data_IF_139741113933
#
_entry.id   IF_139741113933
#
_cell.length_a   1.000
_cell.length_b   1.000
_cell.length_c   1.000
_cell.angle_alpha   90.00
_cell.angle_beta   90.00
_cell.angle_gamma   90.00
#
_symmetry.space_group_name_H-M   'P 1'
#
loop_
_entity.id
_entity.type
_entity.pdbx_description
1 polymer ?
#
# COMPACT_ATOMS: atom_id res chain seq x y z
N UNK A 1 4.51 3.56 9.76
CA UNK A 1 5.70 3.77 9.60
C UNK A 1 6.09 4.73 8.19
N UNK A 2 7.35 5.62 8.48
CA UNK A 2 7.93 6.29 7.07
C UNK A 2 9.60 6.10 7.11
N UNK A 3 9.77 6.42 5.87
CA UNK A 3 11.49 6.30 6.00
C UNK A 3 11.74 7.51 5.09
N UNK A 4 12.96 8.49 5.10
CA UNK A 4 13.34 9.35 4.49
C UNK A 4 14.94 9.56 5.57
N UNK A 5 15.31 10.92 4.47
CA UNK A 5 16.77 11.51 5.11
C UNK A 5 16.03 12.26 6.22
N UNK A 6 15.50 12.03 7.08
CA UNK A 6 15.38 13.41 8.23
C UNK A 6 16.12 14.37 8.81
N UNK A 7 17.19 14.07 8.68
CA UNK A 7 18.40 14.83 9.08
C UNK A 7 19.54 15.38 7.98
N UNK A 8 19.26 15.70 7.03
CA UNK A 8 19.71 15.60 5.78
C UNK A 8 21.33 15.46 5.89
N UNK A 9 21.44 13.87 5.96
CA UNK A 9 23.07 13.12 6.12
C UNK A 9 23.50 12.98 4.74
N UNK A 10 22.53 12.57 4.28
CA UNK A 10 22.55 11.36 2.80
C UNK A 10 21.82 10.33 3.40
N UNK A 11 21.70 9.46 4.20
CA UNK A 11 21.44 8.54 4.72
C UNK A 11 19.74 8.47 5.07
N UNK A 12 19.32 7.44 4.80
CA UNK A 12 17.81 7.41 5.09
C UNK A 12 17.58 6.99 6.63
N UNK A 13 16.88 7.41 7.18
CA UNK A 13 16.19 7.25 8.55
C UNK A 13 14.80 6.42 8.57
N UNK A 14 14.54 6.39 9.61
CA UNK A 14 13.41 5.31 10.19
C UNK A 14 12.45 6.67 10.87
N UNK A 15 11.23 6.26 10.87
CA UNK A 15 10.12 6.67 11.66
C UNK A 15 8.98 5.70 12.39
N UNK A 16 8.71 5.25 12.97
CA UNK A 16 8.02 4.31 13.70
C UNK A 16 6.85 5.40 14.63
N UNK A 17 5.36 5.03 14.13
CA UNK A 17 4.48 5.41 15.05
C UNK A 17 3.95 4.11 15.75
N UNK A 18 3.79 4.39 17.42
CA UNK A 18 3.34 3.28 18.17
C UNK A 18 2.32 3.56 18.89
N UNK A 19 1.51 2.45 18.02
CA UNK A 19 0.04 2.36 18.90
C UNK A 19 -0.23 1.93 20.00
N UNK A 20 0.20 1.26 20.71
CA UNK A 20 -0.02 1.12 21.93
C UNK A 20 0.72 1.99 23.43
N UNK A 21 1.76 2.49 22.84
CA UNK A 21 2.43 3.52 23.74
C UNK A 21 2.18 5.16 23.15
N UNK A 22 1.53 5.17 21.74
CA UNK A 22 0.72 5.96 21.32
C UNK A 22 2.16 6.68 21.28
N UNK A 23 3.13 7.17 21.04
CA UNK A 23 4.75 7.76 20.23
C UNK A 23 4.97 7.44 19.01
N UNK A 24 5.75 8.58 18.45
CA UNK A 24 7.09 8.07 17.44
C UNK A 24 8.89 7.94 17.97
N UNK A 25 8.93 6.98 17.64
CA UNK A 25 10.31 6.79 17.50
C UNK A 25 11.27 7.13 15.98
N UNK A 26 12.36 7.83 16.24
CA UNK A 26 13.16 7.79 15.06
C UNK A 26 14.18 6.94 15.21
N UNK A 27 14.76 6.23 14.10
CA UNK A 27 16.21 6.09 14.22
C UNK A 27 17.00 6.88 12.93
N UNK A 28 18.48 7.42 13.47
CA UNK A 28 19.29 7.72 12.43
C UNK A 28 19.57 6.56 11.72
N UNK A 29 20.12 7.12 10.62
CA UNK A 29 20.86 6.21 9.10
C UNK A 29 22.50 6.33 9.95
N UNK A 30 23.44 5.55 10.25
CA UNK A 30 24.72 6.50 10.31
C UNK A 30 25.89 5.90 8.92
N UNK A 31 24.98 5.53 8.31
CA UNK A 31 25.71 5.22 6.56
C UNK A 31 26.59 3.52 6.55
N UNK A 32 27.03 3.14 8.18
CA UNK A 32 27.74 1.55 8.31
C UNK A 32 27.00 0.83 8.94
N UNK A 33 25.42 0.63 8.48
CA UNK A 33 24.70 -0.54 9.02
C UNK A 33 24.13 -0.51 10.59
N UNK A 34 24.56 0.74 11.54
CA UNK A 34 24.00 0.89 12.45
C UNK A 34 22.84 2.11 12.40
N UNK A 35 21.75 2.14 12.82
CA UNK A 35 21.40 3.26 13.63
C UNK A 35 21.54 3.72 15.01
N UNK A 36 22.03 4.91 14.85
CA UNK A 36 21.58 5.40 16.31
C UNK A 36 20.33 5.91 16.79
N UNK A 37 19.95 5.10 17.67
CA UNK A 37 18.77 5.33 18.83
C UNK A 37 19.27 6.96 19.22
N UNK A 38 18.81 7.63 18.64
CA UNK A 38 18.87 8.95 19.29
C UNK A 38 18.03 9.32 20.42
N UNK A 39 17.51 8.62 21.06
CA UNK A 39 17.25 7.92 22.41
C UNK A 39 15.64 8.61 22.40
N UNK A 40 14.58 8.29 22.74
CA UNK A 40 12.89 8.69 22.52
C UNK A 40 12.98 9.81 22.36
N UNK A 41 13.14 10.88 21.51
CA UNK A 41 12.32 12.27 21.18
C UNK A 41 10.79 11.52 21.34
N UNK A 42 10.46 11.53 22.48
CA UNK A 42 8.84 11.15 23.25
C UNK A 42 8.29 12.45 22.68
N UNK A 43 7.77 12.29 21.03
CA UNK A 43 6.24 12.83 20.93
C UNK A 43 5.64 11.65 21.22
N UNK A 44 4.83 12.30 22.35
CA UNK A 44 3.63 11.27 23.13
C UNK A 44 2.98 11.82 22.09
N UNK A 45 1.59 11.20 21.39
CA UNK A 45 0.68 11.04 20.98
C UNK A 45 -0.51 11.17 22.06
N UNK A 46 -1.76 12.03 22.05
CA UNK A 46 -2.88 11.39 23.00
C UNK A 46 -3.57 10.35 22.45
N UNK A 47 -3.52 9.94 21.23
CA UNK A 47 -4.40 8.83 20.92
C UNK A 47 -3.24 7.99 20.06
N UNK A 48 -4.03 6.99 20.01
CA UNK A 48 -3.31 5.74 19.29
C UNK A 48 -2.97 5.93 17.69
N UNK A 49 -1.99 6.09 17.10
CA UNK A 49 -1.32 6.27 15.50
C UNK A 49 -1.99 5.12 14.96
N UNK A 50 -2.16 4.87 13.76
CA UNK A 50 -2.74 4.22 12.96
C UNK A 50 -1.79 4.22 11.47
N UNK A 51 -1.63 4.92 10.92
CA UNK A 51 -0.69 5.09 9.96
C UNK A 51 0.01 6.55 9.78
N UNK A 52 1.32 6.09 9.25
CA UNK A 52 2.19 7.20 8.90
C UNK A 52 2.68 7.36 7.43
N UNK A 53 2.86 8.56 7.04
CA UNK A 53 3.37 8.81 5.76
C UNK A 53 4.74 9.58 5.66
N UNK A 54 6.01 9.41 4.88
CA UNK A 54 6.76 10.63 5.22
C UNK A 54 6.95 11.25 3.33
N UNK A 55 7.56 12.02 3.53
CA UNK A 55 8.03 12.65 1.84
C UNK A 55 8.82 14.25 2.54
N UNK A 56 9.28 14.66 1.26
CA UNK A 56 9.88 16.44 1.65
C UNK A 56 8.83 16.83 1.06
N UNK A 57 7.83 17.46 1.75
CA UNK A 57 7.29 18.02 2.37
C UNK A 57 7.16 20.03 2.24
N UNK A 58 8.45 20.42 2.38
CA UNK A 58 9.34 21.36 2.23
C UNK A 58 10.00 21.95 1.80
N UNK A 59 10.61 21.21 0.61
CA UNK A 59 11.75 21.36 -0.19
C UNK A 59 12.97 21.89 0.35
N UNK A 60 12.81 22.05 1.75
CA UNK A 60 14.53 21.90 2.35
C UNK A 60 15.40 20.86 2.38
N UNK A 61 15.30 20.03 1.65
CA UNK A 61 16.09 18.67 1.50
C UNK A 61 15.82 17.47 3.22
N UNK A 62 15.11 18.16 4.24
CA UNK A 62 14.62 17.14 4.96
C UNK A 62 13.40 16.24 4.34
N UNK A 63 12.85 15.16 5.72
CA UNK A 63 11.43 14.89 5.34
C UNK A 63 10.83 14.76 6.08
N UNK A 64 9.51 14.87 6.52
CA UNK A 64 8.39 14.95 7.15
C UNK A 64 7.85 14.00 7.50
N UNK A 65 6.99 13.84 8.59
CA UNK A 65 6.26 12.82 8.58
C UNK A 65 4.96 12.97 8.95
N UNK A 66 3.77 12.04 8.80
CA UNK A 66 2.49 12.72 8.94
C UNK A 66 2.26 11.56 9.40
N UNK A 67 1.31 11.63 10.73
CA UNK A 67 0.82 10.55 11.44
C UNK A 67 -1.07 10.92 11.47
N UNK A 68 -1.87 9.42 11.39
CA UNK A 68 -3.33 9.09 11.19
C UNK A 68 -3.39 8.46 12.11
N UNK A 69 -4.29 8.59 13.21
CA UNK A 69 -5.08 7.61 14.55
C UNK A 69 -6.14 7.24 13.90
N UNK A 70 -6.16 6.33 15.02
CA UNK A 70 -7.44 4.98 15.24
C UNK A 70 -8.28 6.02 15.80
N UNK A 71 -10.20 6.26 15.41
CA UNK A 71 -10.75 6.79 15.73
C UNK A 71 -10.70 8.16 15.77
N UNK A 72 -9.85 8.82 15.28
CA UNK A 72 -9.66 10.59 15.47
C UNK A 72 -9.77 11.26 14.27
N UNK A 73 -10.41 12.43 14.20
CA UNK A 73 -10.51 13.07 13.27
C UNK A 73 -9.52 13.85 12.87
N UNK A 74 -8.21 13.80 13.37
CA UNK A 74 -7.06 14.82 12.75
C UNK A 74 -6.06 13.77 12.21
N UNK A 75 -5.29 14.11 11.47
CA UNK A 75 -3.74 13.79 11.16
C UNK A 75 -2.81 14.71 12.05
N UNK A 76 -1.91 14.13 12.56
CA UNK A 76 -0.20 15.33 13.14
C UNK A 76 0.66 15.48 12.05
N UNK A 77 1.22 16.35 11.73
CA UNK A 77 2.23 16.40 10.73
C UNK A 77 3.59 16.86 12.03
N UNK A 78 4.47 16.17 11.63
CA UNK A 78 6.04 16.33 12.28
C UNK A 78 6.83 16.87 11.35
N UNK A 79 7.38 18.27 11.34
CA UNK A 79 8.64 18.73 11.05
C UNK A 79 10.04 18.49 10.96
N UNK A 80 10.45 17.76 10.73
CA UNK A 80 12.15 17.87 11.14
C UNK A 80 13.19 19.03 11.17
N UNK A 81 14.16 18.62 11.66
CA UNK A 81 15.13 19.92 11.86
C UNK A 81 16.52 19.50 11.90
N UNK A 82 17.32 20.48 11.73
CA UNK A 82 18.94 19.85 10.99
C UNK A 82 19.74 18.74 12.08
N UNK A 83 19.05 18.29 13.32
CA UNK A 83 19.94 17.36 14.08
C UNK A 83 18.56 16.16 13.92
N UNK A 84 17.96 15.85 13.02
CA UNK A 84 17.44 14.98 13.40
C UNK A 84 16.39 14.69 14.26
N UNK A 85 15.77 16.05 15.33
CA UNK A 85 14.84 16.13 16.29
C UNK A 85 13.57 16.30 15.85
N UNK A 86 12.29 15.96 15.81
CA UNK A 86 11.18 16.78 15.48
C UNK A 86 11.19 17.42 16.46
N UNK A 87 10.78 18.64 16.35
CA UNK A 87 9.96 19.89 17.00
C UNK A 87 8.48 20.41 16.69
N UNK A 88 7.67 20.47 17.56
CA UNK A 88 6.16 20.47 17.54
C UNK A 88 5.39 19.94 16.41
N UNK A 89 4.81 18.89 16.79
CA UNK A 89 3.40 18.57 16.52
C UNK A 89 2.19 19.61 15.84
N UNK A 90 1.81 19.66 14.36
CA UNK A 90 0.96 20.16 14.57
C UNK A 90 -0.09 19.77 13.67
N UNK A 91 -1.28 19.85 14.68
CA UNK A 91 -2.29 18.57 14.24
C UNK A 91 -3.44 19.13 13.50
N UNK A 92 -3.48 18.65 12.29
CA UNK A 92 -4.51 19.02 10.75
C UNK A 92 -5.78 18.22 11.54
N UNK A 93 -6.91 18.83 11.32
CA UNK A 93 -8.41 17.93 11.62
C UNK A 93 -8.63 17.19 10.62
N UNK A 94 -9.04 15.80 10.26
CA UNK A 94 -9.22 14.99 9.50
C UNK A 94 -10.96 14.44 9.53
N UNK A 95 -11.57 13.58 8.80
CA UNK A 95 -12.60 13.12 9.61
C UNK A 95 -12.51 11.50 10.41
N UNK A 96 -13.81 11.22 10.41
CA UNK A 96 -13.60 10.40 11.51
C UNK A 96 -13.58 9.08 11.36
N UNK A 97 -12.63 8.07 11.55
CA UNK A 97 -12.00 6.45 11.39
C UNK A 97 -11.16 6.10 10.42
N UNK A 98 -10.34 6.74 10.46
CA UNK A 98 -8.98 7.11 8.69
C UNK A 98 -9.17 5.03 8.22
N UNK A 99 -9.09 4.96 7.32
CA UNK A 99 -9.01 3.72 6.91
C UNK A 99 -7.85 3.61 5.89
N UNK A 100 -7.28 4.82 5.02
CA UNK A 100 -7.07 4.52 3.92
C UNK A 100 -5.90 6.14 3.63
N UNK A 101 -4.84 6.10 3.64
CA UNK A 101 -4.22 7.49 2.92
C UNK A 101 -3.40 7.35 1.72
N UNK A 102 -3.53 8.48 0.72
CA UNK A 102 -2.26 8.06 -0.49
C UNK A 102 -1.84 9.31 -0.43
N UNK A 103 -0.91 9.40 -1.12
CA UNK A 103 0.10 10.83 -1.57
C UNK A 103 -0.17 11.17 -3.16
N UNK A 104 0.04 12.38 -3.17
CA UNK A 104 0.15 12.95 -4.72
C UNK A 104 0.30 14.47 -4.99
N UNK A 105 0.49 15.32 -5.74
CA UNK A 105 0.59 16.20 -6.29
C UNK A 105 -0.72 16.92 -6.86
N UNK A 106 -1.91 17.34 -5.78
CA UNK A 106 -3.44 17.28 -6.53
C UNK A 106 -3.64 19.14 -6.45
N UNK A 107 -2.43 19.99 -6.65
CA UNK A 107 -2.42 20.84 -7.03
C UNK A 107 -1.53 21.41 -7.91
N UNK A 108 -0.53 21.13 -8.35
CA UNK A 108 0.68 20.97 -9.44
C UNK A 108 1.42 22.41 -9.04
N UNK A 109 1.99 21.81 -7.96
CA UNK A 109 2.71 22.85 -7.08
C UNK A 109 4.10 22.05 -7.18
N UNK A 110 4.26 20.69 -7.12
CA UNK A 110 5.42 19.86 -7.07
C UNK A 110 5.97 19.64 -5.57
N UNK A 111 5.05 19.65 -4.83
CA UNK A 111 4.72 19.42 -3.22
C UNK A 111 4.17 18.44 -3.44
N UNK A 112 4.15 17.23 -2.17
CA UNK A 112 3.07 16.85 -1.98
C UNK A 112 2.09 16.63 -0.91
N UNK A 113 0.85 16.17 -1.49
CA UNK A 113 -0.85 16.49 -0.80
C UNK A 113 -0.67 14.86 -0.38
N UNK A 114 -1.97 15.30 0.50
CA UNK A 114 -2.74 13.80 1.16
C UNK A 114 -3.93 13.88 0.83
N UNK A 115 -3.97 12.87 0.59
CA UNK A 115 -5.32 12.17 0.54
C UNK A 115 -6.13 10.98 1.86
N UNK A 116 -7.01 11.46 2.40
CA UNK A 116 -7.33 10.31 3.47
C UNK A 116 -8.66 9.77 3.20
N UNK A 117 -8.88 8.25 3.31
CA UNK A 117 -10.47 7.98 3.27
C UNK A 117 -10.41 7.49 4.94
N UNK A 118 -11.64 8.56 5.41
CA UNK A 118 -12.76 9.07 6.35
C UNK A 118 -14.00 7.67 6.25
N UNK A 119 -14.05 6.79 7.22
CA UNK A 119 -14.36 5.52 6.94
C UNK A 119 -15.96 5.94 7.77
N UNK A 120 -16.05 6.46 8.92
CA UNK A 120 -16.85 7.05 10.18
C UNK A 120 -17.54 8.24 9.46
N UNK A 121 -17.20 8.79 8.32
CA UNK A 121 -17.80 10.18 7.89
C UNK A 121 -18.12 10.19 6.48
N UNK A 122 -18.11 9.15 5.98
CA UNK A 122 -17.83 8.86 4.35
C UNK A 122 -17.73 10.00 3.58
N UNK A 123 -16.46 10.25 3.89
CA UNK A 123 -16.02 11.39 2.96
C UNK A 123 -14.21 10.85 2.66
N UNK A 124 -13.65 11.81 1.94
CA UNK A 124 -12.22 11.86 1.86
C UNK A 124 -11.99 13.07 2.53
N UNK A 125 -10.54 13.41 3.25
CA UNK A 125 -10.08 14.33 3.53
C UNK A 125 -9.02 14.76 2.43
N UNK A 126 -8.55 16.03 1.79
CA UNK A 126 -7.66 16.32 1.33
C UNK A 126 -7.10 17.77 1.88
N UNK A 127 -5.75 17.76 1.95
CA UNK A 127 -4.62 18.49 2.89
C UNK A 127 -3.56 18.87 1.64
N UNK A 128 -3.46 19.72 1.26
CA UNK A 128 -2.85 20.41 -0.06
C UNK A 128 -1.40 21.09 1.08
N UNK A 129 -0.23 20.66 0.83
CA UNK A 129 1.11 21.01 1.28
C UNK A 129 1.84 21.76 1.10
N UNK A 130 1.91 22.69 1.48
CA UNK A 130 2.75 24.41 1.20
C UNK A 130 4.13 24.14 1.42
N UNK A 131 4.77 22.72 0.97
CA UNK A 131 6.51 22.79 0.80
C UNK A 131 7.23 23.16 1.67
N UNK A 132 6.97 23.82 2.68
CA UNK A 132 7.65 24.06 3.76
C UNK A 132 7.37 23.54 5.16
N UNK A 133 6.84 22.17 5.28
CA UNK A 133 6.48 20.78 6.16
C UNK A 133 4.79 21.30 6.61
N UNK A 134 4.28 22.47 6.27
CA UNK A 134 2.73 23.00 6.87
C UNK A 134 1.93 22.20 5.59
N UNK A 135 0.64 21.80 6.09
CA UNK A 135 -0.34 21.54 5.10
C UNK A 135 -1.68 22.81 5.38
N UNK A 136 -2.54 23.11 3.91
CA UNK A 136 -3.57 23.86 4.74
C UNK A 136 -4.57 23.23 5.69
N UNK A 137 -5.83 23.63 5.94
CA UNK A 137 -6.70 23.08 7.33
C UNK A 137 -7.42 21.99 5.74
N UNK A 138 -7.64 20.80 5.99
CA UNK A 138 -8.27 19.65 5.36
C UNK A 138 -9.37 20.68 4.44
N UNK A 139 -9.78 19.76 3.11
CA UNK A 139 -11.02 20.21 2.82
C UNK A 139 -11.78 18.82 2.69
N UNK A 140 -12.82 18.64 3.18
CA UNK A 140 -13.67 17.33 2.58
C UNK A 140 -14.15 17.46 1.83
N UNK A 141 -14.29 15.64 1.04
CA UNK A 141 -15.32 15.79 -0.05
C UNK A 141 -16.12 14.86 0.35
N UNK A 142 -17.62 14.53 -0.49
CA UNK A 142 -18.20 13.16 0.03
C UNK A 142 -17.99 12.18 -0.99
N UNK A 143 -17.71 10.99 -0.12
CA UNK A 143 -17.81 9.65 -0.60
C UNK A 143 -19.25 8.66 -1.05
N UNK A 144 -19.01 7.64 -1.11
CA UNK A 144 -20.27 6.31 -1.00
C UNK A 144 -19.84 5.98 0.95
N UNK A 145 -21.10 4.90 1.33
CA UNK A 145 -20.43 4.55 2.56
C UNK A 145 -19.50 3.85 2.92
N UNK A 146 -19.19 4.25 4.12
CA UNK A 146 -17.42 3.65 4.41
C UNK A 146 -16.36 3.69 3.09
N UNK A 147 -15.76 4.58 3.06
CA UNK A 147 -14.83 4.38 2.33
C UNK A 147 -13.58 3.93 2.93
N UNK A 148 -13.01 3.10 2.30
CA UNK A 148 -11.86 1.70 2.96
C UNK A 148 -10.81 1.65 1.98
N UNK A 149 -10.25 2.06 0.15
CA UNK A 149 -9.41 2.29 -0.55
C UNK A 149 -9.12 3.10 -1.23
N UNK A 150 -8.37 3.53 -1.24
CA UNK A 150 -7.80 4.71 -2.19
C UNK A 150 -7.07 4.75 -3.32
N UNK A 151 -7.05 4.98 -4.33
CA UNK A 151 -5.83 4.83 -5.64
C UNK A 151 -5.88 5.99 -5.74
N UNK A 152 -5.06 6.92 -6.77
CA UNK A 152 -4.64 8.11 -7.44
C UNK A 152 -4.32 7.81 -8.89
N UNK A 153 -4.90 8.95 -9.41
CA UNK A 153 -4.29 8.94 -11.19
C UNK A 153 -4.79 9.89 -11.93
N UNK A 154 -4.65 9.86 -13.12
CA UNK A 154 -5.16 11.10 -14.00
C UNK A 154 -6.69 10.33 -15.11
N UNK A 155 -7.38 10.02 -14.33
CA UNK A 155 -8.22 9.75 -15.29
C UNK A 155 -8.81 10.32 -16.19
N UNK A 156 -8.81 11.57 -16.64
CA UNK A 156 -9.33 12.41 -17.49
C UNK A 156 -8.55 12.68 -18.78
N UNK A 157 -6.98 12.48 -18.41
CA UNK A 157 -6.25 12.82 -19.15
C UNK A 157 -5.91 14.23 -19.51
N UNK A 158 -5.88 14.97 -18.19
CA UNK A 158 -5.31 16.82 -18.13
C UNK A 158 -4.33 17.06 -17.42
N UNK A 159 -3.77 16.19 -17.01
CA UNK A 159 -2.47 15.98 -16.51
C UNK A 159 -2.39 16.26 -14.95
N UNK A 160 -3.76 16.13 -14.10
CA UNK A 160 -3.94 16.38 -12.94
C UNK A 160 -4.34 15.12 -12.41
N UNK A 161 -4.46 15.13 -10.88
CA UNK A 161 -4.41 13.71 -10.34
C UNK A 161 -6.10 14.03 -10.29
N UNK A 162 -6.91 12.73 -9.99
CA UNK A 162 -7.88 12.57 -9.42
C UNK A 162 -7.76 11.57 -8.56
N UNK A 163 -9.02 11.07 -7.71
CA UNK A 163 -9.32 10.05 -7.02
C UNK A 163 -9.75 9.34 -7.08
N UNK A 164 -10.06 7.91 -7.20
CA UNK A 164 -11.09 6.81 -6.73
C UNK A 164 -10.81 6.30 -5.30
N UNK A 165 -12.24 6.12 -4.88
CA UNK A 165 -12.27 5.57 -3.60
C UNK A 165 -13.07 4.14 -3.04
N UNK A 166 -12.82 2.96 -3.13
CA UNK A 166 -13.74 1.99 -2.75
C UNK A 166 -14.15 2.33 -1.52
N UNK A 167 -16.03 1.86 -1.43
CA UNK A 167 -16.86 2.37 -1.14
C UNK A 167 -17.50 0.91 -0.10
N UNK A 168 -16.94 0.11 1.10
CA UNK A 168 -17.23 -0.88 1.28
C UNK A 168 -18.48 -1.20 1.20
N UNK A 169 -19.34 -0.61 2.38
CA UNK A 169 -20.86 -0.55 2.45
C UNK A 169 -21.59 0.26 1.49
N UNK A 170 -21.25 0.89 0.16
CA UNK A 170 -21.83 1.53 -0.62
C UNK A 170 -22.26 0.49 -1.85
N UNK A 171 -21.59 -0.25 -1.86
CA UNK A 171 -21.11 -1.14 -2.63
C UNK A 171 -20.70 -0.16 -4.73
N UNK A 172 -20.09 0.73 -4.41
CA UNK A 172 -19.72 1.85 -5.15
C UNK A 172 -18.26 1.87 -5.07
N UNK A 173 -17.57 2.51 -5.95
CA UNK A 173 -16.46 3.69 -6.42
C UNK A 173 -17.39 4.72 -6.29
N UNK A 174 -15.82 5.95 -5.87
CA UNK A 174 -16.32 7.42 -5.77
C UNK A 174 -14.98 7.71 -7.21
N UNK A 175 -15.25 8.49 -7.73
CA UNK A 175 -14.43 8.86 -8.58
C UNK A 175 -14.71 10.63 -8.35
N UNK A 176 -13.45 11.33 -8.18
CA UNK A 176 -13.23 12.71 -7.85
C UNK A 176 -12.66 13.44 -9.11
N UNK A 177 -12.95 14.23 -10.05
CA UNK A 177 -12.22 14.66 -10.51
C UNK A 177 -11.40 15.96 -9.91
N UNK A 178 -9.91 16.04 -10.51
CA UNK A 178 -9.16 16.93 -9.99
C UNK A 178 -9.27 18.31 -11.09
N UNK A 179 -8.80 19.56 -10.28
CA UNK A 179 -9.05 20.60 -11.07
C UNK A 179 -7.23 21.05 -10.95
N UNK A 180 -6.32 20.32 -10.76
CA UNK A 180 -5.13 20.87 -10.88
C UNK A 180 -4.66 21.59 -9.85
N UNK A 181 -5.68 22.06 -8.98
CA UNK A 181 -5.31 23.18 -7.39
C UNK A 181 -5.79 22.78 -6.55
N UNK A 182 -5.71 21.55 -6.13
CA UNK A 182 -6.22 20.81 -4.76
C UNK A 182 -7.98 20.57 -4.72
N UNK A 183 -8.16 21.09 -5.27
CA UNK A 183 -9.83 20.84 -5.48
C UNK A 183 -10.11 19.72 -6.37
N UNK A 184 -11.55 19.38 -6.17
CA UNK A 184 -11.91 17.89 -6.94
C UNK A 184 -13.72 18.29 -7.48
N UNK A 185 -14.04 18.03 -8.35
CA UNK A 185 -15.71 18.09 -8.68
C UNK A 185 -15.93 17.06 -7.26
N UNK A 186 -17.68 17.46 -7.24
CA UNK A 186 -18.56 16.25 -6.81
C UNK A 186 -18.03 14.85 -7.08
N UNK A 187 -18.53 13.97 -6.22
CA UNK A 187 -18.19 12.67 -6.52
C UNK A 187 -19.15 11.94 -7.59
N UNK A 188 -18.68 11.26 -8.60
CA UNK A 188 -19.68 10.60 -9.73
C UNK A 188 -19.41 9.33 -8.94
N UNK A 189 -20.44 8.47 -8.80
CA UNK A 189 -20.45 7.57 -8.65
C UNK A 189 -20.67 6.08 -9.20
N UNK A 190 -19.76 5.01 -9.59
CA UNK A 190 -20.04 3.88 -9.85
C UNK A 190 -20.42 2.54 -9.57
N UNK A 191 -21.58 2.09 -9.97
CA UNK A 191 -21.88 0.75 -8.89
C UNK A 191 -20.72 -0.69 -9.32
N UNK A 192 -20.34 -0.76 -8.06
CA UNK A 192 -19.75 -2.21 -8.36
C UNK A 192 -20.25 -3.44 -7.51
N UNK A 193 -19.69 -4.69 -6.87
CA UNK A 193 -20.20 -5.37 -6.33
C UNK A 193 -20.20 -4.99 -4.88
N UNK A 194 -20.48 -6.25 -4.08
CA UNK A 194 -20.85 -5.84 -2.68
C UNK A 194 -19.69 -6.02 -1.78
N UNK A 195 -19.44 -5.00 -1.06
CA UNK A 195 -18.25 -4.64 -0.16
C UNK A 195 -16.87 -4.70 -0.95
N UNK A 196 -17.01 -3.69 -1.59
CA UNK A 196 -15.30 -2.83 -2.28
C UNK A 196 -14.14 -3.40 -1.30
N UNK A 197 -13.02 -3.76 -0.96
CA UNK A 197 -12.27 -3.19 -0.37
C UNK A 197 -10.94 -3.12 -0.81
N UNK A 198 -10.55 -3.01 -2.31
CA UNK A 198 -9.32 -3.15 -2.55
C UNK A 198 -9.47 -2.40 -4.15
N UNK A 199 -8.72 -1.10 -4.48
CA UNK A 199 -8.94 -1.05 -5.69
C UNK A 199 -7.31 -0.45 -6.04
N UNK A 200 -6.95 -1.23 -7.16
CA UNK A 200 -6.15 -0.63 -8.57
C UNK A 200 -6.57 -0.31 -9.96
N UNK A 201 -5.82 0.65 -10.42
CA UNK A 201 -5.51 1.10 -11.62
C UNK A 201 -4.62 0.72 -12.77
N UNK A 202 -4.96 0.81 -14.08
CA UNK A 202 -3.91 0.35 -14.91
C UNK A 202 -5.02 0.72 -16.10
N UNK A 203 -4.12 0.55 -17.48
CA UNK A 203 -5.13 0.43 -18.74
C UNK A 203 -5.58 -0.87 -18.99
N UNK A 204 -6.38 -1.49 -19.04
CA UNK A 204 -6.98 -2.40 -19.38
C UNK A 204 -7.05 -2.60 -20.79
N UNK A 205 -7.51 -1.87 -21.06
CA UNK A 205 -8.24 -1.94 -23.48
C UNK A 205 -6.80 -1.52 -23.91
N UNK A 206 -5.78 -1.25 -23.58
CA UNK A 206 -5.00 -0.50 -24.60
C UNK A 206 -5.28 1.00 -25.15
N UNK A 207 -6.49 1.84 -24.46
CA UNK A 207 -6.33 3.16 -24.95
C UNK A 207 -6.02 4.24 -24.21
N UNK A 208 -5.44 3.82 -23.66
CA UNK A 208 -4.29 5.11 -22.83
C UNK A 208 -5.06 5.96 -21.76
N UNK A 209 -6.08 5.35 -21.71
CA UNK A 209 -7.09 5.86 -20.05
C UNK A 209 -6.57 5.13 -19.24
N UNK A 210 -6.80 5.41 -18.28
CA UNK A 210 -6.57 4.52 -16.80
C UNK A 210 -8.23 3.79 -16.90
N UNK A 211 -8.58 2.73 -16.57
CA UNK A 211 -9.31 1.84 -16.06
C UNK A 211 -9.33 1.39 -14.31
N UNK A 212 -10.50 0.97 -13.97
CA UNK A 212 -10.62 0.66 -12.21
C UNK A 212 -10.51 -0.84 -12.27
N UNK A 213 -9.90 -1.84 -11.25
CA UNK A 213 -10.23 -2.58 -10.80
C UNK A 213 -10.50 -2.33 -9.10
N UNK A 214 -11.56 -3.51 -9.24
CA UNK A 214 -12.28 -3.13 -7.35
C UNK A 214 -11.95 -4.41 -6.94
N UNK A 215 -11.74 -5.09 -6.00
CA UNK A 215 -12.22 -6.41 -5.24
C UNK A 215 -13.67 -6.30 -4.48
N UNK A 216 -14.39 -6.99 -4.95
CA UNK A 216 -15.64 -6.96 -3.98
C UNK A 216 -15.60 -7.97 -2.84
N UNK A 217 -15.53 -8.03 -1.90
CA UNK A 217 -15.12 -9.45 -0.62
C UNK A 217 -16.62 -10.11 -0.27
N UNK A 218 -17.69 -9.16 -0.14
CA UNK A 218 -19.12 -9.75 -0.17
C UNK A 218 -19.80 -10.37 -1.25
N UNK A 219 -19.23 -10.33 -3.01
CA UNK A 219 -20.06 -10.61 -3.72
C UNK A 219 -18.75 -12.00 -4.57
N UNK A 220 -17.78 -11.92 -4.04
CA UNK A 220 -16.63 -12.83 -4.75
C UNK A 220 -16.16 -12.78 -5.66
N UNK A 221 -16.56 -11.21 -6.33
CA UNK A 221 -16.06 -11.05 -7.37
C UNK A 221 -14.63 -10.07 -7.68
N UNK A 222 -14.70 -9.56 -9.44
CA UNK A 222 -13.13 -8.24 -9.19
C UNK A 222 -14.74 -7.35 -9.77
N UNK A 223 -14.69 -5.86 -10.19
CA UNK A 223 -15.17 -5.12 -10.74
C UNK A 223 -14.30 -4.56 -11.26
N UNK A 224 -14.56 -4.23 -13.03
CA UNK A 224 -13.90 -3.44 -13.89
C UNK A 224 -14.56 -2.65 -14.24
N UNK A 225 -14.00 -1.36 -14.19
CA UNK A 225 -14.49 -0.50 -14.81
C UNK A 225 -13.90 0.65 -16.11
N UNK A 226 -14.41 0.29 -16.91
CA UNK A 226 -13.04 1.03 -18.20
C UNK A 226 -13.14 2.63 -18.61
N UNK A 227 -12.17 3.40 -18.13
CA UNK A 227 -12.11 4.83 -18.61
C UNK A 227 -12.45 5.19 -19.58
N UNK A 228 -12.84 6.22 -19.72
CA UNK A 228 -12.70 7.73 -21.18
C UNK A 228 -12.02 8.39 -20.55
N UNK A 229 -11.82 9.20 -21.62
CA UNK A 229 -10.86 10.19 -21.95
C UNK A 229 -11.47 11.82 -20.79
N UNK A 230 -12.53 11.35 -20.88
CA UNK A 230 -13.29 12.49 -20.08
C UNK A 230 -13.36 12.42 -18.56
N UNK A 231 -12.82 11.32 -17.87
CA UNK A 231 -12.90 10.96 -16.57
C UNK A 231 -14.05 10.15 -16.04
N UNK A 232 -15.09 9.89 -17.03
CA UNK A 232 -16.14 8.68 -16.60
C UNK A 232 -15.80 7.21 -16.91
N UNK A 233 -16.41 6.69 -16.58
CA UNK A 233 -16.48 5.24 -16.96
C UNK A 233 -17.19 4.33 -17.48
N UNK A 234 -17.83 3.47 -17.79
CA UNK A 234 -18.28 2.50 -18.36
C UNK A 234 -19.06 1.60 -17.23
N UNK A 235 -20.15 1.42 -17.45
CA UNK A 235 -20.71 0.23 -16.28
C UNK A 235 -19.73 -0.75 -16.01
N UNK A 236 -19.77 -1.57 -14.70
CA UNK A 236 -18.79 -2.14 -14.49
C UNK A 236 -19.27 -3.45 -15.53
N UNK A 237 -18.06 -4.39 -15.28
CA UNK A 237 -18.23 -5.92 -16.03
C UNK A 237 -17.76 -6.10 -14.96
N UNK A 238 -18.26 -7.42 -14.62
CA UNK A 238 -17.98 -8.48 -13.54
C UNK A 238 -17.61 -9.21 -13.42
N UNK A 239 -16.09 -10.04 -12.73
CA UNK A 239 -15.57 -11.20 -12.87
C UNK A 239 -15.69 -12.23 -12.00
N UNK A 240 -15.95 -13.29 -12.14
CA UNK A 240 -15.79 -14.42 -10.74
C UNK A 240 -14.53 -14.45 -10.04
N UNK A 241 -14.01 -14.63 -8.49
CA UNK A 241 -13.07 -14.43 -8.26
C UNK A 241 -13.04 -15.94 -7.17
N UNK A 242 -12.17 -16.06 -6.39
CA UNK A 242 -12.87 -16.89 -5.19
C UNK A 242 -13.65 -16.21 -4.05
N UNK A 243 -13.28 -17.06 -2.97
CA UNK A 243 -14.46 -16.40 -2.14
C UNK A 243 -13.58 -15.42 -0.69
N UNK A 244 -14.33 -14.27 -0.89
CA UNK A 244 -13.53 -13.18 0.03
C UNK A 244 -12.35 -12.66 -0.76
N UNK A 245 -12.67 -12.05 -1.71
CA UNK A 245 -11.00 -11.53 -2.64
C UNK A 245 -10.82 -10.47 -1.40
N UNK A 246 -10.04 -10.03 -1.28
CA UNK A 246 -8.74 -9.74 -0.04
C UNK A 246 -8.08 -8.17 -0.30
N UNK A 247 -7.08 -9.31 -1.34
CA UNK A 247 -6.21 -7.77 -2.24
C UNK A 247 -6.17 -8.05 -4.02
N UNK A 248 -5.59 -6.80 -4.47
CA UNK A 248 -5.96 -7.14 -5.76
C UNK A 248 -5.03 -6.54 -6.20
N UNK A 249 -3.27 -7.36 -7.23
CA UNK A 249 -2.70 -6.47 -7.62
C UNK A 249 -3.13 -6.82 -9.29
N UNK A 250 -1.63 -6.27 -10.46
CA UNK A 250 -2.06 -6.26 -11.56
C UNK A 250 -0.35 -6.67 -12.63
N UNK A 251 -0.64 -7.04 -13.44
CA UNK A 251 0.99 -7.18 -14.28
C UNK A 251 0.77 -7.64 -15.14
N UNK A 252 1.43 -8.10 -16.15
CA UNK A 252 1.25 -8.98 -17.21
C UNK A 252 1.89 -10.43 -17.23
N UNK A 253 0.61 -11.45 -17.12
CA UNK A 253 1.50 -12.49 -16.65
C UNK A 253 1.71 -13.42 -17.32
N UNK A 254 1.44 -13.27 -18.66
CA UNK A 254 1.33 -14.12 -19.95
C UNK A 254 2.48 -13.46 -20.98
N UNK A 255 2.94 -12.51 -20.67
CA UNK A 255 3.67 -11.99 -21.55
C UNK A 255 3.18 -11.03 -22.87
N UNK A 256 1.77 -10.78 -22.80
CA UNK A 256 1.22 -10.54 -24.25
C UNK A 256 1.01 -8.71 -23.93
N UNK A 257 1.71 -8.50 -23.44
CA UNK A 257 1.65 -6.58 -22.95
C UNK A 257 0.23 -6.37 -22.28
N UNK A 258 -0.62 -6.92 -22.65
CA UNK A 258 -1.76 -6.35 -21.64
C UNK A 258 -1.80 -6.75 -20.54
N UNK A 259 -2.51 -6.03 -19.55
CA UNK A 259 -2.15 -5.93 -17.99
C UNK A 259 -3.46 -7.12 -17.50
N UNK A 260 -2.90 -8.04 -16.89
CA UNK A 260 -3.55 -8.56 -16.19
C UNK A 260 -3.97 -8.91 -14.52
N UNK A 261 -4.98 -9.66 -13.74
CA UNK A 261 -5.35 -9.40 -12.67
C UNK A 261 -5.05 -10.43 -11.62
N UNK A 262 -4.37 -10.85 -10.43
CA UNK A 262 -4.38 -11.21 -9.53
C UNK A 262 -4.96 -11.16 -8.37
N UNK A 263 -5.61 -11.98 -7.53
CA UNK A 263 -6.93 -11.53 -6.74
C UNK A 263 -6.26 -12.99 -5.08
N UNK A 264 -5.96 -12.27 -4.01
CA UNK A 264 -6.17 -12.95 -3.06
C UNK A 264 -7.65 -13.40 -2.72
N UNK A 265 -8.14 -14.42 -2.57
CA UNK A 265 -9.14 -15.18 -1.96
C UNK A 265 -9.21 -15.45 -0.56
N UNK A 266 -9.50 -15.06 0.48
CA UNK A 266 -8.77 -15.40 1.84
C UNK A 266 -9.62 -16.29 2.14
N UNK A 267 -11.41 -16.70 1.81
CA UNK A 267 -12.12 -17.38 2.03
C UNK A 267 -12.03 -18.46 1.78
N UNK A 268 -11.58 -18.73 0.54
CA UNK A 268 -11.36 -20.47 -0.38
C UNK A 268 -9.70 -20.71 -0.34
N UNK A 269 -8.91 -19.74 -0.10
CA UNK A 269 -7.49 -20.56 0.38
C UNK A 269 -6.96 -19.98 -1.25
N UNK A 270 -7.34 -19.49 -2.45
CA UNK A 270 -6.69 -19.26 -3.24
C UNK A 270 -6.02 -17.89 -4.21
N UNK A 271 -5.44 -18.17 -5.01
CA UNK A 271 -5.37 -16.31 -5.74
C UNK A 271 -6.24 -17.07 -7.02
N UNK A 272 -6.99 -15.87 -7.60
CA UNK A 272 -7.50 -15.74 -9.05
C UNK A 272 -6.34 -15.27 -9.94
N UNK A 273 -5.90 -16.01 -11.22
CA UNK A 273 -5.51 -15.09 -11.98
C UNK A 273 -6.96 -14.78 -13.14
N UNK A 274 -6.77 -13.88 -13.59
CA UNK A 274 -7.47 -13.67 -14.49
C UNK A 274 -6.80 -12.60 -15.57
N UNK A 275 -6.77 -13.16 -17.04
CA UNK A 275 -5.98 -12.87 -18.16
C UNK A 275 -6.59 -11.34 -18.80
N UNK A 276 -5.98 -10.41 -19.32
CA UNK A 276 -6.96 -9.89 -19.98
C UNK A 276 -6.29 -9.93 -21.77
N UNK A 277 -7.32 -9.35 -22.00
CA UNK A 277 -7.23 -9.07 -23.21
C UNK A 277 -6.79 -8.53 -23.91
N UNK A 278 -6.69 -6.88 -23.45
CA UNK A 278 -6.00 -6.13 -23.86
C UNK A 278 -7.25 -4.74 -24.34
N UNK A 279 -8.44 -5.64 -24.18
CA UNK A 279 -9.50 -4.84 -25.00
C UNK A 279 -10.45 -4.33 -23.60
N UNK A 280 -10.24 -4.62 -22.13
CA UNK A 280 -11.03 -3.96 -21.31
C UNK A 280 -11.95 -5.82 -20.85
N UNK A 281 -11.76 -7.03 -21.55
CA UNK A 281 -12.22 -7.98 -21.15
C UNK A 281 -11.05 -8.94 -20.71
N UNK A 282 -11.61 -10.21 -19.96
CA UNK A 282 -10.39 -10.63 -18.84
C UNK A 282 -11.45 -12.24 -19.21
N UNK A 283 -10.20 -12.72 -19.36
CA UNK A 283 -10.46 -14.58 -19.29
C UNK A 283 -11.37 -14.83 -18.03
N UNK A 284 -12.19 -16.10 -17.53
CA UNK A 284 -12.80 -16.65 -16.69
C UNK A 284 -11.35 -16.94 -15.74
N UNK A 285 -11.43 -16.71 -14.56
CA UNK A 285 -10.70 -16.82 -13.68
C UNK A 285 -9.84 -18.63 -13.33
N UNK A 286 -8.61 -18.52 -13.89
CA UNK A 286 -7.97 -19.89 -13.72
C UNK A 286 -7.54 -19.99 -11.49
N UNK A 287 -7.89 -20.51 -10.77
CA UNK A 287 -7.63 -20.33 -9.56
C UNK A 287 -6.19 -21.68 -8.95
N UNK A 288 -5.41 -20.70 -8.45
CA UNK A 288 -4.38 -21.48 -7.93
C UNK A 288 -4.32 -21.67 -6.35
N UNK A 289 -4.35 -23.00 -5.60
CA UNK A 289 -4.27 -23.03 -4.31
C UNK A 289 -3.35 -22.09 -3.79
N UNK A 290 -3.45 -21.61 -2.37
CA UNK A 290 -1.94 -21.41 -1.57
C UNK A 290 -2.55 -21.49 0.36
N UNK A 291 -1.80 -20.70 0.90
CA UNK A 291 -2.05 -21.55 2.39
C UNK A 291 -3.59 -20.64 2.67
N UNK A 292 -3.56 -21.05 4.08
CA UNK A 292 -5.05 -20.58 4.69
C UNK A 292 -4.90 -19.08 4.73
N UNK A 293 -6.23 -18.20 4.41
CA UNK A 293 -6.44 -16.83 4.76
C UNK A 293 -5.74 -16.13 4.10
N UNK A 294 -5.27 -16.30 2.84
CA UNK A 294 -4.30 -14.87 1.86
C UNK A 294 -4.87 -13.56 1.99
N UNK A 295 -4.60 -12.87 2.46
CA UNK A 295 -4.77 -11.50 3.03
C UNK A 295 -3.92 -10.50 1.87
N UNK A 296 -2.33 -10.95 1.02
CA UNK A 296 -1.23 -9.84 0.47
C UNK A 296 -1.20 -10.55 -0.31
N UNK A 297 -0.59 -9.73 -1.58
CA UNK A 297 -0.23 -10.17 -2.51
C UNK A 297 0.64 -9.97 -3.26
N UNK A 298 2.14 -9.95 -3.59
CA UNK A 298 2.89 -9.17 -4.51
C UNK A 298 3.85 -10.21 -5.39
N UNK A 299 4.10 -9.15 -6.46
CA UNK A 299 4.33 -9.29 -7.71
C UNK A 299 5.96 -9.36 -8.06
N UNK A 300 6.62 -9.73 -8.38
CA UNK A 300 7.78 -9.92 -9.19
C UNK A 300 8.25 -11.26 -9.96
N UNK A 301 9.73 -11.21 -10.48
CA UNK A 301 10.15 -12.39 -11.19
C UNK A 301 11.64 -12.57 -9.75
N UNK A 302 10.96 -14.25 -9.76
CA UNK A 302 11.82 -14.81 -8.63
C UNK A 302 12.97 -15.75 -9.36
N UNK A 303 12.60 -16.21 -10.04
CA UNK A 303 13.81 -16.66 -10.83
C UNK A 303 14.49 -16.90 -12.25
N UNK A 304 14.20 -15.20 -12.30
CA UNK A 304 15.31 -14.38 -13.49
C UNK A 304 15.10 -15.71 -14.81
N UNK A 305 13.45 -15.20 -14.99
CA UNK A 305 13.35 -16.02 -16.31
C UNK A 305 12.38 -15.02 -16.94
N UNK A 306 12.46 -13.63 -16.73
CA UNK A 306 11.14 -12.37 -17.09
C UNK A 306 10.08 -12.60 -16.62
N UNK A 307 9.65 -13.85 -16.57
CA UNK A 307 8.09 -13.77 -16.10
C UNK A 307 7.50 -13.41 -14.87
N UNK A 308 6.65 -13.01 -14.71
CA UNK A 308 6.46 -12.53 -12.98
C UNK A 308 5.20 -13.41 -12.89
N UNK A 309 6.10 -14.26 -11.09
CA UNK A 309 5.46 -15.36 -10.08
C UNK A 309 4.96 -14.03 -9.18
N UNK A 310 4.32 -14.78 -7.98
CA UNK A 310 3.40 -14.21 -6.98
C UNK A 310 4.18 -15.03 -6.03
N UNK A 311 4.01 -14.07 -4.55
CA UNK A 311 4.10 -14.26 -3.42
C UNK A 311 2.75 -13.87 -2.72
N UNK A 312 2.65 -14.95 -1.68
CA UNK A 312 0.92 -14.90 -1.31
C UNK A 312 0.80 -14.69 0.48
N UNK A 313 0.96 -13.87 1.16
CA UNK A 313 0.73 -14.22 2.72
C UNK A 313 -0.32 -14.80 3.36
N UNK A 314 -0.01 -15.78 3.80
CA UNK A 314 -1.74 -16.55 3.97
C UNK A 314 -1.90 -16.68 5.66
N UNK A 315 -2.37 -15.36 6.11
CA UNK A 315 -2.82 -14.92 7.55
C UNK A 315 -3.02 -16.53 8.94
N UNK A 316 -3.71 -17.50 8.16
CA UNK A 316 -4.59 -18.42 9.18
C UNK A 316 -3.12 -19.30 9.11
N UNK A 317 -2.49 -19.89 8.44
CA UNK A 317 -1.52 -20.93 8.50
C UNK A 317 -0.26 -20.90 8.73
N UNK A 318 0.56 -19.44 8.87
CA UNK A 318 1.61 -18.96 9.00
C UNK A 318 2.55 -19.49 7.95
N UNK A 319 1.96 -19.26 6.77
CA UNK A 319 3.05 -19.07 5.59
C UNK A 319 2.85 -18.49 4.38
N UNK A 320 3.92 -18.48 3.45
CA UNK A 320 3.85 -17.95 2.24
C UNK A 320 3.73 -18.83 0.81
N UNK A 321 2.91 -18.63 0.49
CA UNK A 321 2.79 -19.65 -0.62
C UNK A 321 3.50 -18.81 -1.84
N UNK A 322 4.52 -19.57 -2.40
CA UNK A 322 5.38 -18.91 -3.95
C UNK A 322 4.71 -19.80 -4.68
N UNK A 323 4.28 -18.89 -6.22
CA UNK A 323 3.82 -19.03 -7.36
C UNK A 323 4.52 -18.93 -8.63
N UNK A 324 5.35 -20.12 -9.29
CA UNK A 324 5.85 -19.74 -10.38
C UNK A 324 5.67 -19.62 -11.50
N UNK A 325 5.52 -18.69 -12.27
CA UNK A 325 4.78 -18.18 -13.69
C UNK A 325 5.61 -19.11 -14.39
N UNK A 326 4.83 -19.33 -15.38
CA UNK A 326 5.38 -19.58 -16.91
C UNK A 326 5.31 -18.65 -18.05
N UNK A 327 4.73 -17.38 -17.82
CA UNK A 327 4.58 -16.40 -18.76
C UNK A 327 3.87 -16.19 -19.91
N UNK A 328 2.82 -17.71 -19.60
CA UNK A 328 1.87 -17.79 -20.46
C UNK A 328 0.43 -17.91 -19.70
N UNK A 329 0.22 -16.95 -18.68
CA UNK A 329 -0.60 -17.02 -17.25
C UNK A 329 -1.27 -18.09 -16.62
N UNK A 330 -0.02 -18.77 -16.69
CA UNK A 330 -0.68 -20.15 -15.84
C UNK A 330 0.94 -20.41 -14.58
N UNK A 331 0.60 -20.71 -13.55
CA UNK A 331 1.60 -20.68 -12.33
C UNK A 331 1.87 -22.21 -12.09
N UNK A 332 3.04 -22.71 -11.09
CA UNK A 332 3.76 -23.84 -10.98
C UNK A 332 2.97 -23.54 -9.80
N UNK A 333 2.28 -24.99 -8.96
CA UNK A 333 2.18 -25.35 -7.90
C UNK A 333 2.42 -24.64 -6.37
N UNK A 334 1.67 -23.95 -5.85
CA UNK A 334 2.74 -23.43 -4.83
C UNK A 334 3.80 -23.75 -4.17
N UNK A 335 4.70 -23.51 -3.83
CA UNK A 335 5.73 -23.54 -2.66
C UNK A 335 5.47 -23.15 -1.64
N UNK A 336 5.53 -24.12 -0.33
CA UNK A 336 5.11 -23.31 0.66
C UNK A 336 6.18 -23.10 1.90
N UNK A 337 6.67 -22.42 2.02
CA UNK A 337 6.96 -21.76 3.35
C UNK A 337 6.91 -21.05 4.55
N UNK A 338 7.38 -22.21 5.38
CA UNK A 338 6.59 -21.86 7.00
C UNK A 338 7.62 -20.45 7.46
N UNK A 339 6.34 -19.88 8.29
CA UNK A 339 7.10 -18.11 8.10
C UNK A 339 6.55 -17.99 10.13
N UNK A 340 6.69 -17.38 10.52
CA UNK A 340 6.49 -16.52 11.99
C UNK A 340 4.75 -16.82 11.71
N UNK A 341 4.20 -16.47 13.05
CA UNK A 341 2.52 -16.58 13.36
C UNK A 341 1.87 -15.35 12.61
N UNK A 342 0.69 -15.58 11.86
CA UNK A 342 0.07 -14.72 11.61
C UNK A 342 0.45 -13.41 10.67
N UNK A 343 1.12 -14.27 9.54
CA UNK A 343 1.55 -13.08 8.50
C UNK A 343 0.38 -11.93 7.87
N UNK A 344 1.11 -10.90 7.80
CA UNK A 344 0.15 -9.86 7.40
C UNK A 344 0.44 -8.99 6.69
N UNK A 345 1.74 -8.94 6.19
CA UNK A 345 1.65 -8.04 5.02
C UNK A 345 3.24 -8.50 4.31
N UNK A 346 3.60 -8.90 2.99
CA UNK A 346 4.24 -8.98 2.55
C UNK A 346 4.95 -8.33 1.33
N UNK A 347 6.25 -7.89 1.47
CA UNK A 347 7.22 -7.25 0.76
C UNK A 347 8.16 -8.16 -0.26
N UNK A 348 8.79 -7.39 -1.25
CA UNK A 348 9.78 -7.89 -2.06
C UNK A 348 11.14 -7.28 -2.90
N UNK A 349 11.93 -7.30 -2.36
CA UNK A 349 13.22 -7.08 -3.23
C UNK A 349 14.22 -7.63 -3.39
N UNK A 350 15.36 -7.02 -3.45
CA UNK A 350 17.24 -7.55 -3.76
C UNK A 350 17.82 -7.16 -2.03
N UNK A 351 17.55 -7.69 -0.85
CA UNK A 351 18.06 -7.19 0.28
C UNK A 351 19.55 -7.46 0.53
N UNK A 352 20.20 -8.41 -0.12
CA UNK A 352 21.32 -8.87 -0.17
C UNK A 352 22.59 -8.23 -1.59
N UNK A 353 21.55 -7.34 -2.53
CA UNK A 353 22.76 -7.15 -3.37
C UNK A 353 23.30 -8.06 -4.24
N UNK A 354 22.04 -9.21 -4.37
CA UNK A 354 22.75 -10.57 -5.49
C UNK A 354 22.19 -10.49 -6.68
N UNK A 355 21.18 -9.34 -7.03
CA UNK A 355 20.32 -9.30 -7.95
C UNK A 355 19.03 -10.13 -8.40
N UNK A 356 18.75 -10.68 -6.81
CA UNK A 356 17.34 -11.97 -7.15
C UNK A 356 16.89 -11.12 -5.75
N UNK A 357 15.28 -11.13 -6.01
CA UNK A 357 14.29 -10.87 -5.52
C UNK A 357 14.48 -11.82 -4.09
N UNK A 358 14.10 -11.45 -2.84
CA UNK A 358 14.17 -11.64 -1.41
C UNK A 358 12.79 -11.78 -1.22
N UNK A 359 12.26 -11.98 -0.26
CA UNK A 359 10.62 -12.53 0.35
C UNK A 359 11.06 -11.64 2.14
N UNK A 360 10.16 -10.47 2.43
CA UNK A 360 10.16 -9.87 3.82
C UNK A 360 9.01 -10.30 4.22
N UNK A 361 8.33 -10.86 5.39
CA UNK A 361 7.03 -10.86 5.58
C UNK A 361 6.91 -10.58 7.32
N UNK A 362 6.00 -9.40 7.52
CA UNK A 362 5.78 -9.34 8.95
C UNK A 362 4.69 -10.30 9.36
N UNK A 363 4.84 -10.91 10.77
CA UNK A 363 4.14 -12.11 11.70
C UNK A 363 3.47 -10.96 12.94
N UNK A 364 2.32 -11.05 13.04
CA UNK A 364 1.85 -9.75 13.43
C UNK A 364 1.23 -10.96 15.04
N UNK A 365 1.51 -12.44 15.06
CA UNK A 365 0.94 -12.69 16.45
C UNK A 365 2.55 -13.22 17.31
N UNK A 366 3.37 -13.58 16.01
CA UNK A 366 5.00 -13.59 17.03
C UNK A 366 5.40 -12.42 17.32
N UNK A 367 5.18 -11.49 16.83
CA UNK A 367 5.87 -10.06 17.00
C UNK A 367 7.11 -10.64 16.18
N UNK A 368 7.49 -10.80 15.19
CA UNK A 368 8.59 -10.93 13.70
C UNK A 368 8.19 -10.64 12.72
N UNK A 369 9.39 -10.50 11.85
CA UNK A 369 9.40 -10.68 10.63
C UNK A 369 10.20 -11.72 10.16
N UNK A 370 9.87 -12.07 9.22
CA UNK A 370 10.65 -13.33 8.31
C UNK A 370 11.19 -13.10 7.32
N UNK A 371 12.59 -13.05 6.92
CA UNK A 371 13.21 -12.91 6.11
C UNK A 371 13.46 -14.00 5.44
N UNK A 372 13.66 -14.12 3.93
CA UNK A 372 13.94 -16.06 3.00
C UNK A 372 14.46 -14.99 2.08
N UNK A 373 15.93 -15.25 1.99
CA UNK A 373 16.61 -15.11 0.66
C UNK A 373 16.16 -16.13 -0.27
N UNK A 374 16.07 -15.24 -1.43
CA UNK A 374 15.91 -15.76 -2.93
C UNK A 374 17.51 -16.55 -3.73
N UNK A 375 17.24 -17.81 -4.38
CA UNK A 375 18.40 -18.27 -5.26
C UNK A 375 18.55 -18.14 -6.34
N UNK A 376 17.53 -17.18 -6.96
CA UNK A 376 17.18 -16.42 -8.19
C UNK A 376 16.44 -17.62 -8.81
N UNK A 377 15.86 -18.74 -8.38
CA UNK A 377 15.52 -19.78 -9.33
C UNK A 377 13.98 -20.36 -8.58
N UNK A 378 13.03 -19.15 -8.38
CA UNK A 378 12.13 -19.55 -7.47
C UNK A 378 12.48 -20.35 -6.04
N UNK A 379 13.26 -20.65 -5.51
CA UNK A 379 13.68 -21.19 -4.46
C UNK A 379 14.15 -20.35 -3.61
N UNK A 380 13.89 -20.49 -2.26
CA UNK A 380 13.75 -19.35 -1.23
C UNK A 380 15.23 -20.24 0.16
N UNK A 381 15.90 -19.59 0.61
CA UNK A 381 16.47 -20.19 1.89
C UNK A 381 15.00 -20.38 3.04
N UNK A 382 15.54 -20.38 3.84
CA UNK A 382 15.18 -20.77 5.00
C UNK A 382 14.73 -19.47 5.54
N UNK A 383 13.45 -19.27 6.80
CA UNK A 383 13.36 -17.55 6.99
C UNK A 383 14.53 -17.66 7.99
N UNK A 384 15.27 -16.64 8.13
CA UNK A 384 15.61 -15.62 8.85
C UNK A 384 14.44 -15.20 10.03
N UNK A 385 14.18 -15.35 10.90
CA UNK A 385 13.38 -14.55 12.25
C UNK A 385 14.25 -13.26 12.69
N UNK A 386 13.37 -12.41 12.72
CA UNK A 386 14.09 -10.66 13.16
C UNK A 386 12.65 -10.69 14.69
N UNK A 387 13.17 -10.01 15.37
CA UNK A 387 12.08 -9.81 16.57
C UNK A 387 11.81 -7.89 15.69
N UNK A 388 10.46 -7.66 15.93
CA UNK A 388 9.73 -6.64 15.68
C UNK A 388 9.17 -5.98 17.20
N UNK A 389 8.08 -5.02 16.46
CA UNK A 389 7.51 -4.80 18.40
C UNK A 389 6.45 -5.71 17.83
N UNK A 390 5.94 -5.35 18.71
CA UNK A 390 4.22 -6.06 19.35
C UNK A 390 3.57 -5.69 18.15
N UNK A 391 2.95 -6.55 17.19
CA UNK A 391 1.65 -7.13 16.14
C UNK A 391 2.42 -6.02 14.91
N UNK A 392 3.55 -6.49 14.21
CA UNK A 392 3.87 -5.90 12.95
C UNK A 392 2.51 -6.14 12.14
N UNK A 393 2.37 -5.03 11.22
CA UNK A 393 1.33 -4.99 10.28
C UNK A 393 1.50 -5.05 9.17
N UNK A 394 2.30 -4.34 9.04
CA UNK A 394 2.99 -3.88 7.17
C UNK A 394 4.56 -3.71 7.29
N UNK A 395 4.71 -4.23 6.16
CA UNK A 395 6.53 -3.81 5.77
C UNK A 395 6.52 -2.67 4.95
N UNK A 396 7.72 -2.42 4.59
CA UNK A 396 8.53 -1.30 3.79
C UNK A 396 9.63 -2.03 3.12
N UNK A 397 10.39 -1.84 2.41
CA UNK A 397 11.58 -2.26 2.15
C UNK A 397 12.36 -0.86 1.05
N UNK A 398 13.34 -0.96 1.66
CA UNK A 398 14.60 0.77 1.08
C UNK A 398 15.69 1.02 1.01
N UNK A 399 16.57 1.73 0.50
CA UNK A 399 17.63 1.85 0.60
C UNK A 399 17.88 3.02 1.64
N UNK A 400 17.77 2.90 2.94
CA UNK A 400 17.32 3.73 4.14
C UNK A 400 18.80 4.41 4.54
N UNK A 401 19.50 4.42 4.36
CA UNK A 401 20.77 4.50 4.91
C UNK A 401 22.03 5.08 3.60
N UNK A 402 21.54 5.25 1.89
CA UNK A 402 22.26 5.45 0.81
C UNK A 402 23.43 4.28 0.57
N UNK A 403 23.26 3.25 1.24
CA UNK A 403 24.56 2.46 0.98
C UNK A 403 24.29 1.52 0.09
N UNK A 404 23.37 1.71 -0.98
CA UNK A 404 23.22 0.89 -2.06
C UNK A 404 22.48 -0.66 -1.87
N UNK A 405 22.30 -0.44 -0.36
CA UNK A 405 21.53 -2.26 -0.06
C UNK A 405 20.02 -1.59 0.40
N UNK A 406 19.43 -2.57 0.34
CA UNK A 406 17.98 -2.16 0.74
C UNK A 406 17.61 -2.87 2.51
N UNK A 407 17.41 -1.99 3.44
CA UNK A 407 16.85 -2.31 4.25
C UNK A 407 15.17 -2.72 4.61
N UNK A 408 15.15 -3.02 5.67
CA UNK A 408 13.77 -3.37 5.78
C UNK A 408 13.16 -2.96 7.14
N UNK A 409 11.41 -2.15 6.89
CA UNK A 409 11.13 -1.80 8.20
C UNK A 409 9.75 -2.05 8.37
N UNK A 410 9.27 -2.37 9.56
CA UNK A 410 8.11 -2.90 10.30
C UNK A 410 7.44 -1.94 10.79
N UNK A 411 6.20 -1.50 10.82
CA UNK A 411 5.61 -1.46 11.65
C UNK A 411 4.73 -2.31 12.70
N UNK A 412 4.31 -1.79 13.84
CA UNK A 412 3.89 -2.69 14.72
C UNK A 412 2.96 -2.19 15.98
N UNK A 413 1.41 -2.65 15.56
CA UNK A 413 0.33 -1.67 16.05
C UNK A 413 0.32 -2.01 17.90
N UNK A 414 1.20 -2.42 18.43
CA UNK A 414 1.04 -3.29 20.01
C UNK A 414 2.17 -2.52 20.89
N UNK A 415 3.18 -2.15 20.68
CA UNK A 415 4.34 -1.83 21.27
C UNK A 415 5.07 -0.61 21.96
N UNK A 416 5.62 -0.79 23.02
CA UNK A 416 6.63 0.24 23.52
C UNK A 416 7.91 0.62 23.43
N UNK A 417 8.46 -0.54 22.50
CA UNK A 417 9.50 -0.47 21.91
C UNK A 417 9.47 -0.74 20.39
N UNK A 418 10.63 -0.69 19.53
CA UNK A 418 11.63 -1.25 18.25
C UNK A 418 12.41 -2.22 18.58
#
# INVERSE_FOLDING_TARGET
MAIHDFNKDGQADIAVANYGTKNLVTFMGSGNRTFENQGRYGINFDFAPLMIGAGSFNKDGSSEIFVAYDGIDYVDMLVTYDIGSFSNHIEYSTGNWLQFVALGDFNNDTQLDIVIANDGDNTVSVLLGYGNGSFTNQKTYSTGSQPWSVAVGDFNNDTNLDIVVANLHGSTVSVLIGYGNGSFANQTTYSTGSGPISVAVGDFNNDTNLDIVVGNWGDNTVSILLGYADGSFANQTTYSTGSEPYSVAVGDFNNDTNLDIVVANSGDNTVSILLGYGNGSFANQTKYSTGSGPISVAVGDFNNDTHLDLVVANGDDNTISVLIGYGNGSFANQTKYSIGSGPSSVAIDDFNNDNRLDIVVTNWNDNTMSVLLGYGNGVFANQMIYSTGTSPSSVAVGDFNNDTRLDIVVTNLNEESI
#
